data_IF_777281115281
#
_entry.id   IF_777281115281
#
_cell.length_a   1.000
_cell.length_b   1.000
_cell.length_c   1.000
_cell.angle_alpha   90.00
_cell.angle_beta   90.00
_cell.angle_gamma   90.00
#
_symmetry.space_group_name_H-M   'P 1'
#
loop_
_entity.id
_entity.type
_entity.pdbx_description
1 polymer ?
#
# COMPACT_ATOMS: atom_id res chain seq x y z
N UNK A 1 18.62 -15.45 1.32
CA UNK A 1 17.52 -15.53 1.69
C UNK A 1 17.00 -13.97 1.00
N UNK A 2 16.28 -14.28 -0.27
CA UNK A 2 16.01 -12.82 -0.97
C UNK A 2 14.65 -12.47 0.04
N UNK A 3 14.91 -10.97 1.02
CA UNK A 3 13.59 -10.72 1.48
C UNK A 3 12.30 -10.78 0.62
N UNK A 4 11.22 -10.78 0.48
CA UNK A 4 10.01 -11.26 -0.36
C UNK A 4 9.52 -9.79 -0.33
N UNK A 5 9.46 -9.15 1.34
CA UNK A 5 9.27 -7.88 0.99
C UNK A 5 10.11 -7.30 0.76
N UNK A 6 9.68 -6.17 0.29
CA UNK A 6 10.31 -4.92 -0.18
C UNK A 6 9.31 -3.97 -0.90
N UNK A 7 9.86 -2.35 -0.98
CA UNK A 7 8.68 -1.30 -1.06
C UNK A 7 8.48 -2.05 -2.19
N UNK A 8 8.87 -2.84 -3.98
CA UNK A 8 7.85 -2.73 -4.99
C UNK A 8 6.68 -3.78 -4.59
N UNK A 9 6.65 -4.75 -3.51
CA UNK A 9 5.45 -5.47 -2.30
C UNK A 9 4.65 -4.83 -1.39
N UNK A 10 5.20 -3.43 -1.23
CA UNK A 10 4.66 -3.04 -0.35
C UNK A 10 2.90 -2.07 -0.51
N UNK A 11 2.12 -2.34 0.35
CA UNK A 11 1.23 -1.27 0.30
C UNK A 11 1.09 0.16 -0.31
N UNK A 12 1.84 0.56 0.75
CA UNK A 12 2.12 2.18 0.56
C UNK A 12 3.22 2.76 -0.63
N UNK A 13 3.52 1.82 -1.28
CA UNK A 13 4.34 2.29 -2.18
C UNK A 13 3.91 1.74 -3.71
N UNK A 14 4.27 3.21 -4.38
CA UNK A 14 3.43 3.68 -5.94
C UNK A 14 4.67 3.45 -6.64
N UNK A 15 4.74 3.20 -7.84
CA UNK A 15 6.43 3.06 -8.77
C UNK A 15 6.32 3.53 -9.87
N UNK A 16 7.64 4.74 -9.80
CA UNK A 16 7.45 5.29 -11.02
C UNK A 16 7.82 4.73 -12.43
N UNK A 17 7.35 6.06 -13.53
CA UNK A 17 7.44 4.75 -14.93
C UNK A 17 6.10 4.06 -15.13
N UNK A 18 6.04 3.39 -16.72
CA UNK A 18 5.16 2.47 -17.32
C UNK A 18 5.09 1.63 -16.21
N UNK A 19 3.30 1.69 -16.04
CA UNK A 19 2.64 0.66 -15.17
C UNK A 19 3.24 0.41 -14.19
N UNK A 20 3.65 1.64 -13.55
CA UNK A 20 4.06 1.47 -11.90
C UNK A 20 5.32 0.83 -11.55
N UNK A 21 6.44 0.13 -12.87
CA UNK A 21 7.00 -0.86 -12.68
C UNK A 21 8.59 -0.27 -12.96
N UNK A 22 8.70 1.27 -12.40
CA UNK A 22 10.40 1.48 -12.00
C UNK A 22 11.04 1.16 -11.27
N UNK A 23 12.34 1.51 -10.95
CA UNK A 23 13.34 0.89 -10.14
C UNK A 23 12.91 2.07 -8.87
N UNK A 24 12.22 2.96 -8.90
CA UNK A 24 12.22 4.16 -8.07
C UNK A 24 10.61 4.02 -7.76
N UNK A 25 10.21 4.44 -6.84
CA UNK A 25 8.43 5.20 -6.31
C UNK A 25 8.66 6.12 -4.91
N UNK A 26 7.50 6.42 -5.24
CA UNK A 26 7.06 7.20 -3.85
C UNK A 26 6.61 6.06 -2.77
N UNK A 27 6.86 6.48 -1.36
CA UNK A 27 6.31 5.71 -0.23
C UNK A 27 5.19 6.59 0.67
N UNK A 28 3.74 6.52 0.62
CA UNK A 28 2.91 7.19 1.04
C UNK A 28 2.30 6.50 2.47
N UNK A 29 3.70 5.74 2.89
CA UNK A 29 3.16 5.75 4.39
C UNK A 29 3.49 7.35 5.45
N UNK A 30 3.97 7.71 5.31
CA UNK A 30 3.66 9.23 6.10
C UNK A 30 3.01 10.01 5.21
N UNK A 31 2.56 11.31 5.26
CA UNK A 31 1.92 12.93 4.47
C UNK A 31 3.19 12.88 4.09
N UNK A 32 3.25 13.85 2.81
CA UNK A 32 4.08 14.43 1.72
C UNK A 32 4.89 15.17 3.14
N UNK A 33 6.31 15.60 2.94
CA UNK A 33 7.11 16.74 3.35
C UNK A 33 6.98 17.95 2.88
N UNK A 34 6.74 18.71 3.69
CA UNK A 34 5.85 20.48 3.18
C UNK A 34 7.21 21.09 3.14
N UNK A 35 7.61 21.90 2.30
CA UNK A 35 8.85 22.93 2.87
C UNK A 35 8.65 24.33 1.70
N UNK A 36 9.65 25.10 1.89
CA UNK A 36 9.45 26.33 1.11
C UNK A 36 9.59 25.75 -0.51
N UNK A 37 10.24 25.12 -0.36
CA UNK A 37 10.35 24.72 -2.12
C UNK A 37 9.45 24.20 -2.72
N UNK A 38 8.51 23.29 -1.91
CA UNK A 38 7.68 22.38 -2.51
C UNK A 38 6.23 23.01 -1.42
N UNK A 39 5.65 23.62 -1.67
CA UNK A 39 4.10 24.00 -0.74
C UNK A 39 3.58 22.93 -0.53
N UNK A 40 3.08 21.98 -2.05
CA UNK A 40 2.30 21.15 -2.10
C UNK A 40 2.43 20.11 -1.39
N UNK A 41 3.73 19.98 -0.72
CA UNK A 41 5.15 18.56 -0.08
C UNK A 41 5.12 17.52 -0.87
N UNK A 42 6.38 16.84 -0.95
CA UNK A 42 6.43 15.40 -1.66
C UNK A 42 6.67 14.28 -0.41
N UNK A 43 6.00 13.33 -1.71
CA UNK A 43 6.64 11.84 -0.62
C UNK A 43 7.93 11.65 -0.76
N UNK A 44 8.85 10.67 -0.17
CA UNK A 44 9.76 10.18 0.00
C UNK A 44 9.77 9.27 -1.41
N UNK A 45 10.87 9.50 -2.16
CA UNK A 45 11.18 8.40 -3.07
C UNK A 45 11.77 7.38 -2.91
N UNK A 46 11.56 6.17 -3.12
CA UNK A 46 12.43 4.98 -2.67
C UNK A 46 12.81 3.78 -3.55
N UNK A 47 14.05 3.22 -3.64
CA UNK A 47 13.71 2.24 -4.36
C UNK A 47 13.15 1.30 -4.14
N UNK A 48 12.66 0.66 -5.54
CA UNK A 48 11.64 -1.08 -5.23
C UNK A 48 12.27 -2.31 -4.66
N UNK A 49 14.04 -2.15 -4.39
CA UNK A 49 14.49 -3.13 -3.48
C UNK A 49 14.70 -2.83 -2.15
N UNK A 50 14.34 -1.70 -1.55
CA UNK A 50 14.07 -1.17 -0.08
C UNK A 50 13.33 -1.81 0.32
N UNK A 51 13.39 -1.79 1.84
CA UNK A 51 12.77 -2.02 2.74
C UNK A 51 12.27 -1.30 4.33
N UNK A 52 11.28 -1.34 4.88
CA UNK A 52 11.16 -0.40 5.62
C UNK A 52 10.29 -1.47 7.15
N UNK A 53 10.46 -1.16 8.20
CA UNK A 53 9.53 -2.06 9.43
C UNK A 53 8.11 -1.68 9.73
N UNK A 54 7.87 -0.73 8.67
CA UNK A 54 5.90 -0.33 8.21
C UNK A 54 5.38 -1.04 7.09
N UNK A 55 6.46 -1.80 6.36
CA UNK A 55 5.71 -2.80 5.22
C UNK A 55 4.68 -3.29 5.79
N UNK A 56 3.74 -3.23 4.80
CA UNK A 56 1.99 -4.08 4.74
C UNK A 56 1.88 -4.41 3.66
N UNK A 57 1.71 -5.93 3.00
CA UNK A 57 0.75 -6.27 2.09
C UNK A 57 0.02 -5.49 1.69
N UNK A 58 -0.52 -5.58 0.51
CA UNK A 58 -1.79 -5.44 -0.39
C UNK A 58 -2.58 -6.62 -0.01
N UNK A 59 -3.57 -6.00 1.14
CA UNK A 59 -4.78 -6.96 1.49
C UNK A 59 -5.54 -7.00 0.57
N UNK A 60 -5.34 -8.48 -0.70
CA UNK A 60 -6.44 -9.05 -1.25
C UNK A 60 -7.58 -8.47 -0.51
N UNK A 61 -8.66 -7.91 -1.13
CA UNK A 61 -9.86 -8.35 -0.79
C UNK A 61 -10.05 -9.68 -0.75
N UNK A 62 -10.12 -10.35 0.61
CA UNK A 62 -10.50 -11.43 0.62
C UNK A 62 -12.35 -10.72 0.81
N UNK A 63 -12.78 -11.64 0.02
CA UNK A 63 -14.04 -11.85 -0.47
C UNK A 63 -14.98 -11.60 1.11
N UNK A 64 -15.48 -10.67 1.22
CA UNK A 64 -16.54 -10.66 2.24
C UNK A 64 -17.91 -10.57 1.56
N UNK A 65 -18.60 -11.42 1.84
CA UNK A 65 -19.59 -12.16 1.41
C UNK A 65 -19.35 -13.60 0.65
N UNK A 66 -20.32 -13.88 1.65
CA UNK A 66 -21.14 -15.45 1.86
C UNK A 66 -22.27 -14.89 0.93
N UNK A 67 -23.26 -14.90 -0.20
CA UNK A 67 -23.99 -14.48 -0.65
C UNK A 67 -25.33 -14.58 0.09
N UNK A 68 -25.40 -15.62 0.87
CA UNK A 68 -26.28 -16.61 0.99
C UNK A 68 -26.77 -16.03 2.81
N UNK A 69 -26.00 -14.83 3.74
CA UNK A 69 -26.45 -14.90 5.13
C UNK A 69 -27.25 -13.43 5.29
N UNK A 70 -28.48 -13.93 5.21
CA UNK A 70 -29.26 -12.68 5.23
C UNK A 70 -30.14 -12.81 6.41
N UNK A 71 -30.01 -11.15 6.81
CA UNK A 71 -30.15 -10.75 8.28
C UNK A 71 -31.25 -11.31 8.80
N UNK A 72 -32.24 -12.05 8.28
CA UNK A 72 -33.31 -12.81 8.80
C UNK A 72 -33.05 -13.55 9.85
N UNK A 73 -31.67 -14.41 9.83
CA UNK A 73 -31.00 -15.61 10.49
C UNK A 73 -30.81 -15.47 12.06
N UNK A 74 -30.95 -13.90 12.35
CA UNK A 74 -30.78 -13.52 13.63
C UNK A 74 -31.62 -12.85 14.71
N UNK A 75 -33.54 -13.10 13.84
CA UNK A 75 -34.56 -12.90 14.38
C UNK A 75 -35.33 -13.99 15.13
N UNK A 76 -34.80 -15.50 14.89
CA UNK A 76 -35.15 -16.63 15.22
C UNK A 76 -34.49 -17.56 16.15
N UNK A 77 -34.22 -16.82 17.21
CA UNK A 77 -33.72 -17.24 18.47
C UNK A 77 -34.53 -17.19 20.03
#
# INVERSE_FOLDING_TARGET
>A
MKRLDSCYSCRYWEGQGLRQRGPKGTCHRYPPVVTPRSPEGDFPVTLSSAWCGEWKRVLSQTADGDPEATIYDDLVS
#
